data_IF_202620898459
#
_entry.id   IF_202620898459
#
_cell.length_a   1.000
_cell.length_b   1.000
_cell.length_c   1.000
_cell.angle_alpha   90.00
_cell.angle_beta   90.00
_cell.angle_gamma   90.00
#
_symmetry.space_group_name_H-M   'P 1'
#
loop_
_entity.id
_entity.type
_entity.pdbx_description
1 polymer ?
#
# COMPACT_ATOMS: atom_id res chain seq x y z
N UNK A 1 39.51 26.81 18.94
CA UNK A 1 40.76 26.01 18.91
C UNK A 1 41.88 25.46 20.22
N UNK A 2 42.03 26.21 21.28
CA UNK A 2 43.07 26.42 22.41
C UNK A 2 42.87 24.79 23.00
N UNK A 3 41.60 24.32 23.41
CA UNK A 3 41.45 23.11 23.70
C UNK A 3 42.56 22.00 22.91
N UNK A 4 42.14 21.83 21.77
CA UNK A 4 42.76 20.60 20.62
C UNK A 4 44.29 20.97 20.58
N UNK A 5 44.70 22.33 20.47
CA UNK A 5 46.18 22.47 20.32
C UNK A 5 46.68 21.92 21.78
N UNK A 6 46.36 22.44 22.72
CA UNK A 6 46.98 21.90 24.34
C UNK A 6 46.61 20.59 24.10
N UNK A 7 45.48 19.70 24.45
CA UNK A 7 45.64 18.58 23.92
C UNK A 7 45.99 17.35 23.25
N UNK A 8 47.21 18.21 22.48
CA UNK A 8 48.11 17.38 21.30
C UNK A 8 49.66 18.06 21.77
N UNK A 9 49.61 18.77 22.94
CA UNK A 9 50.44 18.82 23.59
C UNK A 9 51.42 19.97 22.56
N UNK A 10 51.42 20.95 21.94
CA UNK A 10 51.72 21.80 21.24
C UNK A 10 51.32 23.08 22.01
N UNK A 11 52.14 24.25 21.35
CA UNK A 11 52.53 25.29 22.27
C UNK A 11 51.46 26.26 21.17
N UNK A 12 50.39 26.72 22.16
CA UNK A 12 49.39 27.61 21.32
C UNK A 12 49.61 28.94 20.63
N UNK A 13 50.73 29.47 21.47
CA UNK A 13 51.25 31.22 21.08
C UNK A 13 51.60 30.88 19.45
N UNK A 14 52.36 29.75 19.56
CA UNK A 14 52.78 29.42 18.10
C UNK A 14 51.80 29.19 17.18
N UNK A 15 50.84 28.17 17.28
CA UNK A 15 49.90 27.97 16.52
C UNK A 15 49.07 28.96 16.19
N UNK A 16 48.34 29.63 17.40
CA UNK A 16 47.73 31.08 16.82
C UNK A 16 48.33 31.67 16.02
N UNK A 17 49.69 32.23 15.88
CA UNK A 17 50.30 33.24 14.88
C UNK A 17 50.10 32.27 14.05
N UNK A 18 50.18 30.90 13.33
CA UNK A 18 49.93 30.51 12.13
C UNK A 18 48.60 30.43 11.69
N UNK A 19 47.54 30.05 12.46
CA UNK A 19 46.11 30.48 12.63
C UNK A 19 45.83 31.63 12.17
N UNK A 20 46.08 32.90 12.81
CA UNK A 20 45.89 34.28 12.15
C UNK A 20 46.42 34.85 10.61
N UNK A 21 47.64 34.06 10.71
CA UNK A 21 48.27 34.38 8.97
C UNK A 21 47.64 33.41 8.27
N UNK A 22 47.28 32.16 8.26
CA UNK A 22 46.84 31.41 6.95
C UNK A 22 45.18 31.11 7.04
N UNK A 23 44.59 31.87 8.25
CA UNK A 23 43.12 31.16 8.31
C UNK A 23 42.82 32.42 8.84
N UNK A 24 43.13 33.98 8.29
CA UNK A 24 42.95 35.34 8.68
C UNK A 24 41.24 35.44 8.87
N UNK A 25 40.51 34.90 7.42
CA UNK A 25 39.29 35.28 7.28
C UNK A 25 38.57 33.77 7.75
N UNK A 26 38.71 33.10 8.24
CA UNK A 26 37.98 31.73 8.79
C UNK A 26 37.76 31.70 9.90
N UNK A 27 39.28 32.72 10.66
CA UNK A 27 39.00 32.35 12.57
C UNK A 27 37.84 33.51 12.77
N UNK A 28 37.08 33.44 13.70
CA UNK A 28 36.02 34.09 14.38
C UNK A 28 36.41 34.14 16.53
N UNK A 29 36.58 35.07 16.59
CA UNK A 29 36.52 35.02 18.46
C UNK A 29 35.04 35.33 18.78
N UNK A 30 34.59 34.45 19.58
CA UNK A 30 33.33 33.93 20.13
C UNK A 30 33.60 33.94 21.89
N UNK A 31 33.12 34.98 22.46
CA UNK A 31 33.10 35.60 23.88
C UNK A 31 32.02 34.29 24.65
N UNK A 32 32.63 32.85 25.21
CA UNK A 32 31.90 31.95 25.62
C UNK A 32 32.13 31.78 27.02
N UNK A 33 31.15 31.17 27.57
CA UNK A 33 31.60 30.68 29.10
C UNK A 33 31.97 29.11 29.18
N UNK A 34 32.84 28.63 30.01
CA UNK A 34 32.96 27.41 29.29
C UNK A 34 32.31 26.51 30.42
N UNK A 35 32.30 25.16 30.61
CA UNK A 35 31.85 24.18 31.09
C UNK A 35 32.82 24.22 32.66
N UNK A 36 32.25 24.97 33.65
CA UNK A 36 32.82 24.86 34.98
C UNK A 36 33.59 26.22 35.37
N UNK A 37 33.52 27.44 34.25
CA UNK A 37 33.92 28.83 34.64
C UNK A 37 32.61 29.89 34.75
N UNK A 38 33.35 30.49 36.02
CA UNK A 38 32.18 31.67 35.35
C UNK A 38 32.71 33.15 34.53
N UNK A 39 33.09 32.84 34.78
CA UNK A 39 34.45 33.94 33.35
C UNK A 39 33.95 33.85 32.45
N UNK A 40 33.39 34.97 31.51
CA UNK A 40 33.85 35.08 29.84
C UNK A 40 34.77 35.42 29.41
N UNK A 41 35.31 34.33 28.27
CA UNK A 41 36.62 34.15 28.15
C UNK A 41 36.54 34.42 26.59
N UNK A 42 37.34 35.05 25.80
CA UNK A 42 37.19 34.90 24.15
C UNK A 42 37.90 33.58 23.69
N UNK A 43 37.00 33.14 23.15
CA UNK A 43 37.71 32.05 22.43
C UNK A 43 38.17 31.98 20.60
N UNK A 44 39.07 31.49 20.92
CA UNK A 44 39.37 31.16 18.97
C UNK A 44 38.63 29.83 18.38
N UNK A 45 37.75 29.88 17.49
CA UNK A 45 37.11 29.21 16.70
C UNK A 45 37.81 29.04 15.29
N UNK A 46 37.94 28.46 14.67
CA UNK A 46 37.91 27.93 13.29
C UNK A 46 37.21 27.69 12.80
N UNK A 47 36.38 27.63 11.34
CA UNK A 47 35.62 27.22 10.56
C UNK A 47 35.97 25.72 10.10
N UNK A 48 35.21 24.48 10.66
CA UNK A 48 35.02 23.47 10.81
C UNK A 48 35.88 22.23 9.39
N UNK A 49 35.07 23.19 8.15
CA UNK A 49 35.59 22.88 7.04
C UNK A 49 37.16 23.25 6.77
N UNK A 50 37.67 23.88 7.49
CA UNK A 50 39.03 24.54 7.73
C UNK A 50 40.32 24.02 8.22
N UNK A 51 39.55 23.02 9.25
CA UNK A 51 40.66 21.99 10.14
C UNK A 51 41.00 21.35 9.81
N UNK A 52 40.78 20.46 8.34
CA UNK A 52 41.68 19.79 7.90
C UNK A 52 42.85 20.39 7.87
N UNK A 53 42.27 21.48 6.60
CA UNK A 53 43.79 22.19 6.20
C UNK A 53 44.86 22.44 7.43
N UNK A 54 43.84 22.99 8.44
CA UNK A 54 44.77 23.15 9.54
C UNK A 54 45.99 21.88 10.34
N UNK A 55 45.03 20.67 10.18
CA UNK A 55 45.90 19.65 10.44
C UNK A 55 47.40 19.32 9.92
N UNK A 56 47.14 19.54 8.53
CA UNK A 56 48.13 19.53 7.64
C UNK A 56 49.20 20.10 7.07
N UNK A 57 49.17 21.35 8.22
CA UNK A 57 50.25 21.98 8.94
C UNK A 57 51.22 22.21 9.87
N UNK A 58 50.59 20.78 10.77
CA UNK A 58 51.39 20.13 11.78
C UNK A 58 52.10 19.30 11.72
N UNK A 59 53.65 19.13 12.20
CA UNK A 59 54.52 18.45 12.18
C UNK A 59 54.47 17.21 13.15
N UNK A 60 54.10 16.02 13.11
CA UNK A 60 54.79 14.84 13.41
C UNK A 60 55.40 15.05 14.90
N UNK A 61 56.27 15.54 14.56
CA UNK A 61 57.03 15.49 15.40
C UNK A 61 57.42 16.59 16.54
N UNK A 62 56.24 17.68 16.68
CA UNK A 62 56.09 18.85 17.15
C UNK A 62 54.99 17.80 18.05
N UNK A 63 53.82 16.76 18.11
CA UNK A 63 52.95 16.75 19.22
C UNK A 63 53.34 15.20 19.66
N UNK A 64 52.54 15.25 21.30
CA UNK A 64 52.95 14.22 21.86
C UNK A 64 52.93 12.74 21.13
N UNK A 65 53.79 11.88 21.30
CA UNK A 65 54.75 10.58 20.77
C UNK A 65 53.15 9.59 20.79
N UNK A 66 52.15 9.89 21.90
CA UNK A 66 51.07 8.81 22.14
C UNK A 66 49.79 9.50 20.90
N UNK A 67 49.90 10.29 19.93
CA UNK A 67 49.20 10.84 19.04
C UNK A 67 50.01 10.54 17.78
N UNK A 68 51.11 10.57 17.49
CA UNK A 68 51.74 10.92 16.58
C UNK A 68 51.40 9.91 15.70
N UNK A 69 51.47 8.60 15.44
CA UNK A 69 51.37 7.54 14.64
C UNK A 69 49.85 7.82 13.98
N UNK A 70 48.88 8.04 14.73
CA UNK A 70 47.25 8.49 14.31
C UNK A 70 47.31 9.70 13.70
N UNK A 71 48.32 11.01 13.79
CA UNK A 71 48.65 12.02 12.53
C UNK A 71 49.19 11.47 11.29
N UNK A 72 50.42 11.03 12.23
CA UNK A 72 51.03 10.64 10.43
C UNK A 72 50.02 9.76 9.90
N UNK A 73 49.16 8.62 10.07
CA UNK A 73 48.05 8.02 9.47
C UNK A 73 47.10 8.73 8.86
N UNK A 74 46.55 10.03 9.37
CA UNK A 74 45.76 11.02 9.12
C UNK A 74 46.00 11.30 8.26
N UNK A 75 47.38 11.80 7.61
CA UNK A 75 47.95 13.17 7.03
C UNK A 75 48.04 11.74 5.74
N UNK A 76 48.65 10.69 5.70
CA UNK A 76 48.70 9.31 4.34
C UNK A 76 47.04 9.48 3.93
N UNK A 77 46.32 9.27 5.01
CA UNK A 77 44.91 8.94 4.39
C UNK A 77 44.49 10.53 3.93
N UNK A 78 44.62 11.83 3.89
CA UNK A 78 44.29 13.12 3.57
C UNK A 78 44.95 12.60 1.68
N UNK A 79 46.34 12.74 2.16
CA UNK A 79 47.35 12.77 0.75
C UNK A 79 46.58 11.85 -0.14
N UNK A 80 46.34 10.47 0.04
CA UNK A 80 45.41 9.69 -0.64
C UNK A 80 44.34 10.29 -1.10
N UNK A 81 43.65 10.51 -0.31
CA UNK A 81 42.21 10.91 -0.83
C UNK A 81 42.50 11.96 -1.28
N UNK A 82 43.21 13.11 -1.49
CA UNK A 82 43.49 14.06 -2.59
C UNK A 82 43.72 13.49 -3.48
N UNK A 83 44.67 12.82 -3.68
CA UNK A 83 45.68 11.79 -4.95
C UNK A 83 44.05 11.52 -6.09
N UNK A 84 43.42 10.55 -5.17
CA UNK A 84 41.79 10.14 -5.64
C UNK A 84 40.79 10.85 -6.29
N UNK A 85 41.07 11.69 -5.54
CA UNK A 85 39.97 12.93 -6.17
C UNK A 85 40.65 13.30 -7.26
N UNK A 86 41.99 14.12 -7.02
CA UNK A 86 42.39 14.32 -8.62
C UNK A 86 42.39 13.66 -9.71
N UNK A 87 42.83 12.20 -9.75
CA UNK A 87 42.70 11.52 -10.45
C UNK A 87 41.47 10.69 -11.18
N UNK A 88 40.95 9.93 -10.40
CA UNK A 88 39.70 9.35 -10.46
C UNK A 88 38.25 10.09 -10.53
N UNK A 89 38.33 11.41 -10.05
CA UNK A 89 37.07 12.45 -10.05
C UNK A 89 36.45 12.15 -8.68
N UNK A 90 35.87 10.90 -8.16
CA UNK A 90 35.56 10.29 -6.95
C UNK A 90 36.20 9.82 -6.02
N UNK A 91 35.95 9.94 -4.95
CA UNK A 91 36.66 9.40 -3.65
C UNK A 91 35.49 8.81 -2.29
N UNK A 92 35.54 7.57 -1.84
CA UNK A 92 34.48 7.05 -1.03
C UNK A 92 35.53 6.63 0.03
N UNK A 93 34.33 6.90 0.86
CA UNK A 93 35.15 6.73 2.24
C UNK A 93 34.37 5.28 2.77
N UNK A 94 34.90 4.03 3.14
CA UNK A 94 34.78 2.94 3.23
C UNK A 94 34.18 2.33 4.81
N UNK A 95 34.36 3.52 5.75
CA UNK A 95 34.13 3.89 7.37
C UNK A 95 33.23 4.43 6.90
N UNK A 96 32.12 5.50 6.36
CA UNK A 96 31.19 6.14 6.17
C UNK A 96 30.00 5.35 6.52
N UNK A 97 29.64 4.89 7.42
CA UNK A 97 28.14 4.40 7.36
C UNK A 97 27.01 5.38 6.78
N UNK A 98 25.72 4.47 6.13
CA UNK A 98 24.54 5.27 6.29
C UNK A 98 24.09 5.91 7.49
N UNK A 99 23.64 7.17 7.04
CA UNK A 99 22.56 7.67 8.51
C UNK A 99 22.09 7.13 8.80
N UNK A 100 21.27 7.12 10.20
CA UNK A 100 20.10 7.16 10.67
C UNK A 100 18.69 7.59 9.60
N UNK A 101 19.15 8.67 8.97
CA UNK A 101 17.64 9.39 8.62
C UNK A 101 17.45 8.59 6.78
N UNK A 102 18.56 8.33 6.29
CA UNK A 102 19.01 7.68 4.84
C UNK A 102 18.37 6.39 4.88
N UNK A 103 18.05 5.73 5.84
CA UNK A 103 17.58 4.11 6.43
C UNK A 103 16.30 4.20 7.10
N UNK A 104 15.61 5.54 7.15
CA UNK A 104 14.16 5.64 7.61
C UNK A 104 13.54 4.48 6.87
N UNK A 105 13.37 5.13 5.75
CA UNK A 105 12.90 4.11 4.12
C UNK A 105 12.69 2.95 4.38
N UNK A 106 13.78 2.34 4.55
CA UNK A 106 14.08 0.91 4.29
C UNK A 106 13.43 0.21 6.07
N UNK A 107 13.55 0.98 6.57
CA UNK A 107 12.99 0.77 8.10
C UNK A 107 11.26 0.31 7.69
N UNK A 108 10.44 1.44 7.09
CA UNK A 108 9.56 1.53 7.43
C UNK A 108 9.04 0.22 6.22
N UNK A 109 9.53 0.34 4.92
CA UNK A 109 9.81 -1.29 4.29
C UNK A 109 9.45 -2.23 5.29
N UNK A 110 10.32 -2.59 6.09
CA UNK A 110 10.69 -3.76 6.71
C UNK A 110 9.48 -4.10 7.42
N UNK A 111 8.98 -2.81 8.42
CA UNK A 111 8.10 -2.71 9.22
C UNK A 111 6.55 -3.04 8.14
N UNK A 112 6.40 -2.69 6.91
CA UNK A 112 5.29 -3.14 6.17
C UNK A 112 5.09 -4.19 5.90
N UNK A 113 6.38 -5.25 5.42
CA UNK A 113 6.57 -6.91 4.83
C UNK A 113 6.05 -7.50 6.35
N UNK A 114 6.83 -6.99 7.63
CA UNK A 114 6.40 -7.52 8.85
C UNK A 114 5.38 -7.36 9.31
N UNK A 115 4.59 -6.35 9.38
CA UNK A 115 3.08 -6.27 9.20
C UNK A 115 2.05 -7.26 7.85
N UNK A 116 2.10 -7.41 6.74
CA UNK A 116 1.79 -7.64 5.96
C UNK A 116 1.81 -9.60 5.92
N UNK A 117 3.44 -9.97 5.73
CA UNK A 117 3.80 -11.49 5.97
C UNK A 117 3.56 -12.11 7.18
N UNK A 118 3.30 -11.43 8.34
CA UNK A 118 3.40 -11.73 9.94
C UNK A 118 4.53 -12.72 10.32
N UNK A 119 5.99 -12.04 9.47
CA UNK A 119 6.87 -12.45 9.64
C UNK A 119 7.68 -11.93 11.03
N UNK A 120 8.77 -12.45 11.52
CA UNK A 120 9.79 -11.72 12.77
C UNK A 120 10.51 -10.76 12.28
N UNK A 121 10.82 -9.70 13.27
CA UNK A 121 11.52 -8.28 12.86
C UNK A 121 12.82 -8.97 12.33
N UNK A 122 13.69 -10.13 13.15
CA UNK A 122 14.69 -10.53 12.55
C UNK A 122 14.88 -11.36 11.46
N UNK A 123 13.88 -11.78 10.80
CA UNK A 123 13.66 -12.48 9.50
C UNK A 123 13.63 -11.73 8.34
N UNK A 124 13.18 -10.69 8.81
CA UNK A 124 12.96 -9.65 7.92
C UNK A 124 14.11 -9.04 7.29
N UNK A 125 14.94 -9.06 8.63
CA UNK A 125 16.09 -8.33 8.44
C UNK A 125 17.59 -9.63 7.59
N UNK A 126 17.45 -10.73 7.93
CA UNK A 126 17.91 -11.89 7.72
C UNK A 126 17.89 -11.97 6.63
N UNK A 127 16.54 -11.57 5.40
CA UNK A 127 16.56 -11.35 3.98
C UNK A 127 17.76 -10.48 3.59
N UNK A 128 17.11 -9.14 4.11
CA UNK A 128 18.12 -8.33 3.38
C UNK A 128 19.44 -8.54 3.75
N UNK A 129 19.91 -8.76 4.36
CA UNK A 129 21.63 -9.27 5.23
C UNK A 129 22.03 -10.00 4.26
N UNK A 130 21.02 -11.42 3.95
CA UNK A 130 21.47 -12.14 3.00
C UNK A 130 21.64 -12.13 1.26
N UNK A 131 20.84 -11.46 0.65
CA UNK A 131 20.71 -10.32 -0.08
C UNK A 131 21.77 -10.03 -0.59
N UNK A 132 22.08 -8.64 0.39
CA UNK A 132 22.82 -7.93 0.27
C UNK A 132 24.38 -8.17 0.79
N UNK A 133 24.36 -9.34 1.17
CA UNK A 133 25.62 -10.21 2.04
C UNK A 133 26.42 -8.65 3.04
N UNK A 134 25.68 -8.75 3.95
CA UNK A 134 26.23 -7.47 4.71
C UNK A 134 25.53 -8.23 6.61
N UNK A 135 26.30 -7.84 7.47
CA UNK A 135 26.06 -8.25 8.80
C UNK A 135 24.73 -7.47 8.86
N UNK A 136 25.28 -6.42 8.94
CA UNK A 136 24.04 -5.59 9.15
C UNK A 136 23.58 -4.31 8.36
N UNK A 137 22.22 -4.08 8.61
CA UNK A 137 21.58 -3.01 7.65
C UNK A 137 22.09 -1.63 7.97
N UNK A 138 23.00 -1.37 8.48
CA UNK A 138 24.54 0.12 8.37
C UNK A 138 25.37 0.03 7.61
N UNK A 139 25.78 -1.25 7.54
CA UNK A 139 27.18 -1.63 6.45
C UNK A 139 26.50 -1.68 4.73
N UNK A 140 25.17 -1.36 5.01
CA UNK A 140 25.01 -0.84 3.54
C UNK A 140 25.32 0.22 3.11
N UNK A 141 25.62 0.18 1.37
CA UNK A 141 26.22 2.03 1.03
C UNK A 141 24.77 2.22 0.37
N UNK A 142 24.90 3.91 0.42
CA UNK A 142 23.96 4.53 -0.08
C UNK A 142 23.34 4.26 -0.97
N UNK A 143 24.04 3.73 -2.08
CA UNK A 143 23.63 3.54 -3.37
C UNK A 143 22.77 2.34 -3.66
N UNK A 144 22.75 1.09 -2.57
CA UNK A 144 22.37 -0.35 -2.34
C UNK A 144 20.84 -0.18 -1.52
N UNK A 145 20.54 0.98 -0.71
CA UNK A 145 19.32 1.44 -0.08
C UNK A 145 18.28 1.42 -1.11
N UNK A 146 18.14 1.92 -2.10
CA UNK A 146 16.75 1.71 -2.87
C UNK A 146 17.12 0.58 -3.64
N UNK A 147 17.67 -0.48 -3.79
CA UNK A 147 17.34 -1.92 -3.77
C UNK A 147 17.14 -2.86 -2.76
N UNK A 148 17.65 -2.26 -2.03
CA UNK A 148 17.03 -2.91 -0.22
C UNK A 148 15.47 -3.26 -0.82
N UNK A 149 14.85 -1.50 -0.55
CA UNK A 149 13.63 -1.46 -0.72
C UNK A 149 12.91 -1.69 -1.10
N UNK A 150 13.28 -1.43 -2.83
CA UNK A 150 12.69 -2.75 -3.67
C UNK A 150 12.58 -4.05 -3.38
N UNK A 151 13.71 -4.76 -3.33
CA UNK A 151 13.76 -6.13 -2.45
C UNK A 151 12.07 -6.52 -1.42
N UNK A 152 12.44 -5.88 -0.53
CA UNK A 152 11.74 -5.55 0.87
C UNK A 152 9.99 -5.54 0.20
N UNK A 153 9.97 -4.92 -0.77
CA UNK A 153 8.27 -4.37 -1.46
C UNK A 153 8.21 -5.68 -1.98
N UNK A 154 9.11 -5.48 -3.31
CA UNK A 154 8.73 -7.19 -3.51
C UNK A 154 8.38 -8.25 -3.15
N UNK A 155 8.94 -9.06 -2.02
CA UNK A 155 9.30 -9.90 -1.12
C UNK A 155 7.38 -9.67 -0.19
N UNK A 156 7.21 -8.62 0.44
CA UNK A 156 6.26 -8.33 0.50
C UNK A 156 4.80 -8.18 -0.38
N UNK A 157 4.96 -8.21 -1.94
CA UNK A 157 3.96 -8.48 -2.55
C UNK A 157 3.89 -9.82 -3.71
N UNK A 158 5.11 -10.51 -3.26
CA UNK A 158 5.40 -12.03 -3.90
C UNK A 158 4.73 -13.19 -2.78
N UNK A 159 3.09 -13.01 -3.41
CA UNK A 159 2.54 -14.15 -2.55
C UNK A 159 1.07 -13.38 -2.44
N UNK A 160 1.04 -12.26 -2.92
CA UNK A 160 0.19 -11.94 -3.03
C UNK A 160 -0.41 -11.85 -4.95
N UNK A 161 0.09 -13.09 -5.73
CA UNK A 161 -0.54 -13.34 -6.50
C UNK A 161 -2.18 -13.60 -6.41
N UNK A 162 -2.84 -12.76 -6.19
CA UNK A 162 -4.25 -12.44 -7.07
C UNK A 162 -4.49 -12.76 -8.25
N UNK A 163 -4.36 -14.15 -8.22
CA UNK A 163 -4.11 -13.88 -10.04
C UNK A 163 -5.48 -13.59 -10.50
N UNK A 164 -5.14 -13.13 -11.72
CA UNK A 164 -6.00 -11.76 -12.49
C UNK A 164 -7.31 -12.94 -12.24
N UNK A 165 -8.58 -12.44 -11.31
CA UNK A 165 -9.86 -13.47 -10.80
C UNK A 165 -10.50 -13.27 -12.36
N UNK A 166 -10.05 -14.36 -13.46
CA UNK A 166 -10.50 -14.83 -14.45
C UNK A 166 -12.26 -15.27 -13.69
N UNK A 167 -13.42 -14.47 -13.59
CA UNK A 167 -14.56 -14.11 -13.36
C UNK A 167 -14.68 -15.25 -12.05
N UNK A 168 -15.23 -13.87 -11.39
CA UNK A 168 -16.38 -15.02 -10.07
C UNK A 168 -17.06 -15.90 -10.43
N UNK A 169 -17.10 -17.23 -10.12
CA UNK A 169 -18.19 -18.42 -10.88
C UNK A 169 -19.09 -17.77 -10.81
N UNK A 170 -19.56 -17.20 -12.24
CA UNK A 170 -20.94 -16.86 -12.33
C UNK A 170 -22.35 -17.86 -11.49
N UNK A 171 -22.74 -17.24 -10.89
CA UNK A 171 -24.09 -18.28 -10.25
C UNK A 171 -24.53 -18.79 -10.98
N UNK A 172 -24.28 -20.62 -10.72
CA UNK A 172 -24.50 -21.27 -11.55
C UNK A 172 -25.96 -21.26 -11.86
N UNK A 173 -26.86 -20.92 -12.54
CA UNK A 173 -28.20 -20.55 -12.68
C UNK A 173 -29.31 -21.53 -12.82
N UNK A 174 -29.00 -22.50 -11.59
CA UNK A 174 -29.89 -23.77 -11.30
C UNK A 174 -31.40 -23.25 -11.17
N UNK A 175 -32.00 -22.90 -12.70
CA UNK A 175 -33.43 -22.72 -12.77
C UNK A 175 -34.10 -24.28 -13.12
N UNK A 176 -35.22 -24.58 -12.80
CA UNK A 176 -36.15 -25.45 -12.99
C UNK A 176 -36.62 -25.31 -14.38
N UNK A 177 -36.71 -26.47 -14.56
CA UNK A 177 -36.81 -26.31 -16.32
C UNK A 177 -38.84 -26.13 -15.77
N UNK A 178 -39.37 -25.10 -16.55
CA UNK A 178 -40.46 -24.29 -16.50
C UNK A 178 -41.26 -24.55 -18.16
N UNK A 179 -41.75 -26.07 -17.85
CA UNK A 179 -41.94 -26.35 -18.98
C UNK A 179 -43.80 -25.99 -19.20
N UNK A 180 -44.28 -26.33 -20.15
CA UNK A 180 -46.04 -26.29 -20.51
C UNK A 180 -46.46 -27.46 -19.37
N UNK A 181 -46.06 -28.64 -19.91
CA UNK A 181 -46.14 -29.26 -18.92
C UNK A 181 -46.02 -29.65 -17.27
N UNK A 182 -45.00 -28.76 -16.53
CA UNK A 182 -44.95 -28.14 -15.42
C UNK A 182 -46.25 -27.12 -15.28
N UNK A 183 -46.00 -25.94 -15.99
CA UNK A 183 -47.65 -25.16 -16.03
C UNK A 183 -48.83 -25.62 -16.16
N UNK A 184 -49.33 -26.71 -16.87
CA UNK A 184 -50.48 -26.93 -17.40
C UNK A 184 -50.62 -27.82 -15.62
N UNK A 185 -49.70 -28.40 -15.05
CA UNK A 185 -49.64 -29.55 -14.12
C UNK A 185 -49.77 -28.69 -12.79
N UNK A 186 -49.69 -27.67 -12.82
CA UNK A 186 -49.26 -26.79 -11.56
C UNK A 186 -51.00 -24.83 -11.89
N UNK A 187 -51.31 -25.53 -12.55
CA UNK A 187 -52.36 -24.49 -13.17
C UNK A 187 -53.54 -24.74 -13.40
N UNK A 188 -54.26 -24.96 -11.57
CA UNK A 188 -55.59 -25.14 -11.26
C UNK A 188 -56.69 -25.06 -12.41
N UNK A 189 -56.76 -23.96 -12.59
CA UNK A 189 -58.01 -23.54 -13.89
C UNK A 189 -57.61 -24.06 -14.81
N UNK A 190 -56.73 -24.26 -15.42
CA UNK A 190 -56.23 -24.90 -16.79
C UNK A 190 -56.90 -26.24 -17.12
N UNK A 191 -56.45 -26.98 -15.69
CA UNK A 191 -56.78 -28.30 -16.15
C UNK A 191 -58.26 -28.80 -15.76
N UNK A 192 -58.90 -28.22 -14.69
CA UNK A 192 -60.05 -28.20 -14.53
C UNK A 192 -61.26 -27.39 -15.68
N UNK A 193 -60.85 -26.29 -16.34
CA UNK A 193 -61.79 -25.57 -17.30
C UNK A 193 -61.93 -25.98 -18.40
N UNK A 194 -60.49 -26.87 -19.18
CA UNK A 194 -60.03 -27.67 -20.04
C UNK A 194 -60.59 -29.16 -19.57
N UNK A 195 -61.08 -29.87 -18.93
CA UNK A 195 -61.75 -31.20 -18.70
C UNK A 195 -63.12 -30.85 -18.83
N UNK A 196 -63.45 -29.91 -17.75
CA UNK A 196 -64.81 -29.42 -17.82
C UNK A 196 -65.43 -29.17 -19.15
N UNK A 197 -64.72 -28.38 -20.36
CA UNK A 197 -65.54 -27.95 -21.25
C UNK A 197 -65.39 -28.80 -22.40
N UNK A 198 -64.49 -29.48 -22.40
CA UNK A 198 -64.27 -30.61 -23.40
C UNK A 198 -63.81 -31.94 -22.81
N UNK A 199 -64.57 -33.01 -22.36
CA UNK A 199 -64.52 -34.49 -21.53
C UNK A 199 -63.40 -35.14 -22.52
N UNK A 200 -62.39 -35.31 -22.26
CA UNK A 200 -61.52 -36.26 -23.64
C UNK A 200 -59.98 -35.54 -23.76
N UNK A 201 -59.65 -34.38 -23.23
CA UNK A 201 -58.55 -33.29 -23.39
C UNK A 201 -58.00 -33.66 -21.81
N UNK A 202 -56.95 -34.96 -22.09
CA UNK A 202 -55.87 -35.15 -20.72
C UNK A 202 -54.88 -34.60 -20.87
N UNK A 203 -53.94 -34.00 -21.77
CA UNK A 203 -53.20 -33.78 -22.83
C UNK A 203 -52.65 -32.49 -22.86
N UNK A 204 -51.70 -31.99 -22.84
CA UNK A 204 -51.30 -30.35 -22.67
C UNK A 204 -50.94 -29.96 -23.76
N UNK A 205 -51.02 -30.65 -24.90
CA UNK A 205 -50.60 -30.25 -26.43
C UNK A 205 -52.14 -30.11 -27.18
N UNK A 206 -53.24 -30.36 -26.31
CA UNK A 206 -54.26 -29.65 -26.87
C UNK A 206 -55.41 -28.67 -25.89
N UNK A 207 -55.16 -27.87 -25.46
CA UNK A 207 -55.67 -27.08 -25.05
C UNK A 207 -56.34 -25.45 -25.62
N UNK A 208 -57.41 -25.60 -24.81
CA UNK A 208 -58.31 -24.06 -25.05
C UNK A 208 -57.93 -23.12 -24.08
N UNK A 209 -56.77 -21.66 -24.08
CA UNK A 209 -56.70 -20.95 -23.17
C UNK A 209 -57.96 -19.89 -22.85
N UNK A 210 -58.19 -20.06 -22.07
CA UNK A 210 -59.10 -18.64 -21.76
C UNK A 210 -58.76 -17.70 -20.94
N UNK A 211 -58.82 -16.74 -21.03
CA UNK A 211 -58.45 -15.38 -19.75
C UNK A 211 -58.06 -15.38 -18.74
N UNK A 212 -59.42 -16.18 -18.15
CA UNK A 212 -59.40 -16.33 -16.25
C UNK A 212 -58.37 -17.70 -16.02
N UNK A 213 -57.92 -18.26 -17.21
CA UNK A 213 -56.81 -19.54 -16.97
C UNK A 213 -55.37 -18.97 -16.67
N UNK A 214 -55.49 -17.84 -17.70
CA UNK A 214 -53.93 -16.89 -17.64
C UNK A 214 -53.72 -15.99 -16.62
N UNK A 215 -55.11 -15.18 -15.77
CA UNK A 215 -54.71 -14.46 -14.59
C UNK A 215 -55.89 -14.08 -13.36
N UNK A 216 -56.52 -15.21 -13.07
CA UNK A 216 -57.38 -15.24 -12.64
C UNK A 216 -56.74 -15.49 -10.72
N UNK A 217 -57.66 -15.40 -9.72
CA UNK A 217 -57.34 -15.27 -8.04
C UNK A 217 -56.20 -16.59 -8.15
N UNK A 218 -56.94 -17.71 -8.65
CA UNK A 218 -56.02 -18.96 -8.35
C UNK A 218 -54.64 -19.84 -9.62
N UNK A 219 -54.77 -18.90 -10.55
CA UNK A 219 -53.29 -19.04 -11.63
C UNK A 219 -52.01 -19.32 -11.01
N UNK A 220 -51.67 -19.79 -11.75
CA UNK A 220 -50.18 -19.94 -11.48
C UNK A 220 -49.50 -19.34 -12.72
N UNK A 221 -48.81 -18.51 -12.35
CA UNK A 221 -47.79 -17.65 -13.31
C UNK A 221 -46.31 -18.13 -13.80
N UNK A 222 -45.89 -18.71 -15.06
CA UNK A 222 -44.86 -19.00 -15.19
C UNK A 222 -43.93 -18.07 -15.10
N UNK A 223 -44.30 -16.84 -15.72
CA UNK A 223 -43.11 -15.76 -15.60
C UNK A 223 -43.08 -15.30 -13.86
N UNK A 224 -44.47 -15.16 -13.08
CA UNK A 224 -43.69 -14.91 -11.51
C UNK A 224 -42.83 -15.93 -10.76
N UNK A 225 -43.05 -16.70 -11.07
CA UNK A 225 -42.56 -17.90 -10.84
C UNK A 225 -40.99 -17.78 -10.65
N UNK A 226 -40.81 -17.39 -12.54
CA UNK A 226 -39.03 -17.66 -12.23
C UNK A 226 -38.47 -15.95 -11.91
N UNK A 227 -39.20 -15.31 -11.90
CA UNK A 227 -38.97 -14.15 -11.17
C UNK A 227 -38.47 -14.18 -9.56
N UNK A 228 -39.60 -15.30 -8.54
CA UNK A 228 -39.31 -15.56 -7.42
C UNK A 228 -38.09 -16.44 -7.28
N UNK A 229 -38.09 -17.02 -8.19
CA UNK A 229 -36.83 -17.94 -8.53
C UNK A 229 -35.62 -17.51 -8.38
N UNK A 230 -35.56 -16.20 -9.11
CA UNK A 230 -34.56 -15.45 -9.38
C UNK A 230 -34.02 -14.41 -8.06
N UNK A 231 -35.11 -14.19 -7.54
CA UNK A 231 -35.25 -13.20 -6.75
C UNK A 231 -34.52 -14.23 -5.24
N UNK A 232 -34.75 -15.26 -5.38
CA UNK A 232 -34.36 -16.36 -4.41
C UNK A 232 -32.58 -16.48 -4.25
N UNK A 233 -32.90 -16.54 -5.49
CA UNK A 233 -30.98 -16.58 -5.72
C UNK A 233 -30.49 -15.46 -5.43
N UNK A 234 -30.92 -14.31 -5.18
CA UNK A 234 -30.25 -13.39 -4.63
C UNK A 234 -29.97 -11.90 -5.87
N UNK A 235 -30.81 -12.59 -7.31
CA UNK A 235 -31.30 -11.42 -7.88
C UNK A 235 -32.07 -10.20 -8.16
N UNK A 236 -31.80 -9.14 -8.23
CA UNK A 236 -32.33 -8.09 -8.02
C UNK A 236 -33.80 -8.16 -9.44
N UNK A 237 -34.68 -8.28 -9.17
CA UNK A 237 -35.99 -8.73 -10.39
C UNK A 237 -37.25 -7.89 -10.16
N UNK A 238 -37.02 -6.72 -9.50
CA UNK A 238 -38.54 -5.97 -9.03
C UNK A 238 -38.68 -4.95 -10.45
N UNK A 239 -37.81 -4.94 -11.43
CA UNK A 239 -38.74 -4.54 -12.21
C UNK A 239 -39.41 -5.55 -13.76
N UNK A 240 -38.50 -6.71 -13.64
CA UNK A 240 -39.59 -7.23 -14.51
C UNK A 240 -40.89 -7.86 -13.74
N UNK A 241 -40.75 -7.94 -11.97
CA UNK A 241 -41.96 -8.32 -11.63
C UNK A 241 -42.77 -7.35 -11.66
N UNK A 242 -42.92 -5.82 -11.31
CA UNK A 242 -43.24 -4.95 -11.73
C UNK A 242 -44.31 -4.94 -12.72
N UNK A 243 -43.93 -5.40 -14.33
CA UNK A 243 -44.06 -5.11 -15.41
C UNK A 243 -44.71 -6.59 -15.65
N UNK A 244 -44.93 -7.61 -15.34
CA UNK A 244 -45.49 -8.72 -15.36
C UNK A 244 -46.93 -8.55 -14.52
N UNK A 245 -46.56 -7.89 -13.07
CA UNK A 245 -47.82 -8.01 -12.11
C UNK A 245 -49.51 -6.92 -13.11
N UNK A 246 -47.96 -6.03 -13.13
CA UNK A 246 -49.11 -4.95 -14.21
C UNK A 246 -49.59 -4.92 -15.24
N UNK A 247 -49.01 -6.18 -16.31
CA UNK A 247 -49.84 -6.54 -17.20
C UNK A 247 -51.00 -7.82 -16.93
N UNK A 248 -50.88 -8.39 -15.81
CA UNK A 248 -51.85 -9.60 -15.31
C UNK A 248 -52.66 -8.67 -15.01
N UNK A 249 -52.79 -7.44 -14.26
CA UNK A 249 -53.46 -6.19 -13.73
C UNK A 249 -54.59 -5.81 -15.05
N UNK A 250 -53.36 -5.50 -15.92
CA UNK A 250 -54.78 -4.90 -17.04
C UNK A 250 -55.04 -5.76 -17.87
N UNK A 251 -55.19 -7.47 -17.97
CA UNK A 251 -55.63 -7.95 -18.25
C UNK A 251 -56.89 -8.51 -17.38
N UNK A 252 -56.97 -8.55 -16.16
CA UNK A 252 -58.26 -8.40 -15.22
C UNK A 252 -59.31 -7.61 -15.31
N UNK A 253 -59.30 -6.91 -15.36
CA UNK A 253 -60.50 -5.68 -16.02
C UNK A 253 -59.69 -4.21 -16.74
N UNK A 254 -60.33 -4.38 -17.95
CA UNK A 254 -60.35 -3.31 -18.91
C UNK A 254 -60.45 -1.66 -18.01
N UNK A 255 -59.18 -1.08 -18.43
CA UNK A 255 -58.98 0.29 -17.66
C UNK A 255 -59.32 0.58 -15.76
N UNK A 256 -58.13 0.81 -14.82
CA UNK A 256 -58.24 1.26 -14.15
C UNK A 256 -56.71 1.85 -14.14
N UNK A 257 -56.72 3.08 -12.75
CA UNK A 257 -54.99 4.02 -12.71
C UNK A 257 -54.71 2.38 -11.60
N UNK A 258 -53.16 2.51 -11.78
CA UNK A 258 -52.23 0.85 -11.16
C UNK A 258 -51.21 2.01 -10.39
N UNK A 259 -51.02 1.53 -8.88
CA UNK A 259 -49.92 2.33 -8.19
C UNK A 259 -48.95 1.29 -8.02
N UNK A 260 -47.75 1.80 -7.79
CA UNK A 260 -46.49 0.32 -8.41
C UNK A 260 -45.82 1.26 -6.56
N UNK A 261 -45.91 0.42 -5.67
CA UNK A 261 -45.11 0.54 -4.34
C UNK A 261 -43.42 0.15 -4.73
N UNK A 262 -42.56 0.77 -3.49
CA UNK A 262 -40.94 0.95 -3.29
C UNK A 262 -40.41 -0.59 -3.50
N UNK A 263 -41.35 -1.42 -3.09
CA UNK A 263 -41.43 -2.90 -2.48
C UNK A 263 -41.81 -3.60 -3.78
N UNK A 264 -41.92 -3.17 -5.20
CA UNK A 264 -41.81 -3.75 -6.35
C UNK A 264 -43.39 -4.36 -6.15
N UNK A 265 -44.48 -4.18 -4.90
CA UNK A 265 -45.80 -4.75 -5.28
C UNK A 265 -46.88 -3.38 -5.80
N UNK A 266 -47.67 -4.33 -7.03
CA UNK A 266 -48.77 -3.35 -7.57
C UNK A 266 -50.14 -3.45 -6.81
N UNK A 267 -50.87 -2.23 -6.57
CA UNK A 267 -52.33 -2.43 -6.30
C UNK A 267 -53.03 -2.16 -6.85
N UNK A 268 -54.22 -2.29 -6.90
CA UNK A 268 -55.44 -1.62 -7.49
C UNK A 268 -55.88 -0.20 -6.92
N UNK A 269 -56.34 0.81 -7.72
CA UNK A 269 -57.07 1.47 -7.04
C UNK A 269 -57.95 1.54 -7.51
N UNK A 270 -58.91 1.34 -7.07
CA UNK A 270 -60.66 1.07 -7.12
C UNK A 270 -60.80 2.80 -7.68
N UNK A 271 -61.30 3.03 -8.75
CA UNK A 271 -61.98 4.81 -9.08
C UNK A 271 -63.30 4.49 -8.11
N UNK A 272 -63.47 5.51 -7.67
CA UNK A 272 -64.21 6.32 -6.79
C UNK A 272 -65.24 6.62 -7.94
#
# INVERSE_FOLDING_TARGET
MKPIIDGMGMDWASQFTKLKQRFKTSIVKITMQLPGDNQRRDIICLALRKLAGWLQTISANKVRPEIRDKVIQYREECDDVLYEYWTKGEVNNPRKKTTVDERTPLRDAVNMLVSKKHLMYPEAYAMIHQRFNVESIEDLEAAQIPDAIEYVHRVALEGEFLGKQEELPAPKLNLPDITMEWWYSNNFPMRVGNLERYPGHKVWHDLTLTPPMMYGEDTKSPALFLIETLENMGFDMVGPRIEVETMRIMLGKGKQKIRVMGDGRVKYLLSL
#
